data_IF_721437134286
#
_entry.id   IF_721437134286
#
_cell.length_a   1.000
_cell.length_b   1.000
_cell.length_c   1.000
_cell.angle_alpha   90.00
_cell.angle_beta   90.00
_cell.angle_gamma   90.00
#
_symmetry.space_group_name_H-M   'P 1'
#
loop_
_entity.id
_entity.type
_entity.pdbx_description
1 polymer ?
#
# COMPACT_ATOMS: atom_id res chain seq x y z
N UNK A 1 25.52 9.58 60.56
CA UNK A 1 25.83 9.11 59.56
C UNK A 1 25.73 8.03 58.70
N UNK A 2 25.15 6.89 58.91
CA UNK A 2 24.48 5.73 58.42
C UNK A 2 23.23 5.98 57.68
N UNK A 3 22.63 6.80 58.33
CA UNK A 3 21.24 6.77 57.82
C UNK A 3 21.04 7.84 57.28
N UNK A 4 21.97 9.01 56.87
CA UNK A 4 21.94 9.75 55.79
C UNK A 4 22.24 9.56 54.95
N UNK A 5 23.14 8.74 54.34
CA UNK A 5 23.63 7.76 52.99
C UNK A 5 22.65 6.62 52.58
N UNK A 6 22.03 5.91 53.79
CA UNK A 6 21.15 5.08 53.29
C UNK A 6 18.95 5.99 52.79
N UNK A 7 19.13 7.37 53.14
CA UNK A 7 18.21 8.65 52.36
C UNK A 7 18.43 8.94 51.46
N UNK A 8 19.99 9.07 51.07
CA UNK A 8 20.12 9.51 49.54
C UNK A 8 19.86 8.17 48.60
N UNK A 9 20.87 7.29 48.96
CA UNK A 9 20.38 6.01 48.32
C UNK A 9 18.81 5.46 47.75
N UNK A 10 17.79 5.85 48.58
CA UNK A 10 16.34 5.99 48.48
C UNK A 10 15.91 6.82 47.53
N UNK A 11 16.54 8.09 47.71
CA UNK A 11 16.11 9.21 47.05
C UNK A 11 16.40 9.49 45.58
N UNK A 12 17.42 8.64 45.49
CA UNK A 12 18.18 8.66 43.90
C UNK A 12 17.17 7.30 43.17
N UNK A 13 16.65 6.41 43.66
CA UNK A 13 16.23 5.29 43.09
C UNK A 13 14.82 5.34 42.73
N UNK A 14 14.44 6.55 43.51
CA UNK A 14 12.87 7.28 43.34
C UNK A 14 12.85 8.17 41.98
N UNK A 15 13.69 8.59 41.33
CA UNK A 15 13.93 9.75 40.04
C UNK A 15 14.12 8.16 38.89
N UNK A 16 14.92 7.54 39.44
CA UNK A 16 14.42 6.38 38.16
C UNK A 16 13.57 5.68 37.09
N UNK A 17 12.69 5.74 38.39
CA UNK A 17 11.09 4.55 38.70
C UNK A 17 10.00 5.42 37.49
N UNK A 18 10.73 7.11 37.47
CA UNK A 18 9.37 7.68 36.52
C UNK A 18 9.88 8.06 34.97
N UNK A 19 10.48 7.05 34.48
CA UNK A 19 10.97 7.69 32.70
C UNK A 19 10.29 6.51 32.30
N UNK A 20 9.32 5.75 32.85
CA UNK A 20 8.07 4.98 31.77
C UNK A 20 7.03 5.77 31.24
N UNK A 21 7.59 6.51 30.11
CA UNK A 21 6.15 7.06 29.42
C UNK A 21 5.96 5.53 28.50
N UNK A 22 4.45 5.09 29.18
CA UNK A 22 4.29 3.99 28.00
C UNK A 22 3.08 5.47 26.91
N UNK A 23 3.86 5.26 25.85
CA UNK A 23 3.28 5.79 24.56
C UNK A 23 1.77 5.25 24.59
N UNK A 24 0.91 6.11 24.98
CA UNK A 24 -1.09 5.74 25.12
C UNK A 24 -1.22 4.55 23.51
N UNK A 25 -0.47 3.83 23.12
CA UNK A 25 -1.66 2.93 22.12
C UNK A 25 -2.57 3.15 21.63
N UNK A 26 -3.43 3.99 22.62
CA UNK A 26 -5.05 3.94 21.97
C UNK A 26 -5.51 5.78 21.58
N UNK A 27 -4.80 6.58 21.34
CA UNK A 27 -4.62 8.07 20.44
C UNK A 27 -5.12 7.73 19.08
N UNK A 28 -6.21 8.32 19.25
CA UNK A 28 -7.03 8.39 17.69
C UNK A 28 -6.17 9.03 17.32
N UNK A 29 -6.10 9.26 16.21
CA UNK A 29 -5.64 9.95 15.05
C UNK A 29 -6.53 11.02 14.47
N UNK A 30 -6.42 12.85 15.62
CA UNK A 30 -7.19 13.27 15.02
C UNK A 30 -7.77 13.93 13.66
N UNK A 31 -6.43 14.01 13.10
CA UNK A 31 -6.52 14.64 11.70
C UNK A 31 -5.73 13.33 10.43
N UNK A 32 -6.83 13.59 9.48
CA UNK A 32 -6.32 12.37 8.19
C UNK A 32 -4.47 13.19 8.13
N UNK A 33 -3.97 12.09 7.97
CA UNK A 33 -2.44 12.38 7.34
C UNK A 33 -2.43 13.12 6.12
N UNK A 34 -1.43 14.22 5.94
CA UNK A 34 -1.83 14.69 4.57
C UNK A 34 -1.50 13.77 3.43
N UNK A 35 -0.34 12.71 3.19
CA UNK A 35 -0.68 11.66 2.58
C UNK A 35 -1.55 11.07 2.02
N UNK A 36 -2.67 11.02 2.80
CA UNK A 36 -3.80 10.03 2.18
C UNK A 36 -4.92 11.23 2.08
N UNK A 37 -4.65 12.74 1.95
CA UNK A 37 -5.56 13.52 1.53
C UNK A 37 -5.94 13.15 0.18
N UNK A 38 -7.08 13.24 -0.16
CA UNK A 38 -7.26 13.18 -1.65
C UNK A 38 -6.68 14.42 -2.57
N UNK A 39 -6.04 14.17 -3.93
CA UNK A 39 -5.44 15.14 -4.36
C UNK A 39 -6.60 16.42 -4.90
N UNK A 40 -6.73 18.06 -4.34
CA UNK A 40 -7.82 18.40 -4.99
C UNK A 40 -7.77 17.90 -6.65
N UNK A 41 -8.93 18.91 -7.11
CA UNK A 41 -9.60 18.33 -8.50
C UNK A 41 -8.65 18.88 -9.00
N UNK A 42 -7.70 20.06 -9.10
CA UNK A 42 -6.65 21.00 -10.22
C UNK A 42 -5.07 20.75 -9.57
N UNK A 43 -5.04 19.24 -8.74
CA UNK A 43 -3.88 18.65 -8.80
C UNK A 43 -3.48 18.19 -10.17
N UNK A 44 -1.95 18.96 -10.56
CA UNK A 44 -1.39 18.53 -11.60
C UNK A 44 -1.19 16.99 -11.80
N UNK A 45 -1.47 16.28 -12.48
CA UNK A 45 -0.93 14.94 -12.29
C UNK A 45 0.62 15.45 -12.84
N UNK A 46 1.48 15.05 -12.16
CA UNK A 46 3.07 14.73 -12.56
C UNK A 46 3.21 13.88 -13.96
N UNK A 47 3.29 14.51 -15.24
CA UNK A 47 3.43 13.92 -16.22
C UNK A 47 4.92 13.48 -16.26
N UNK A 48 5.61 13.30 -15.39
CA UNK A 48 6.83 12.78 -15.01
C UNK A 48 6.77 11.56 -14.40
N UNK A 49 6.92 10.66 -15.17
CA UNK A 49 7.45 9.26 -14.81
C UNK A 49 8.25 9.03 -13.85
N UNK A 50 7.85 8.51 -12.53
CA UNK A 50 8.98 8.39 -11.54
C UNK A 50 10.17 7.71 -11.59
N UNK A 51 11.19 8.39 -11.20
CA UNK A 51 12.40 8.21 -11.39
C UNK A 51 12.62 6.66 -10.81
N UNK A 52 11.95 6.21 -10.32
CA UNK A 52 12.14 5.36 -9.45
C UNK A 52 10.84 4.00 -10.18
N UNK A 53 11.37 3.37 -10.96
CA UNK A 53 10.51 2.01 -11.68
C UNK A 53 10.23 1.02 -10.11
N UNK A 54 9.84 1.34 -9.62
CA UNK A 54 8.66 0.59 -8.23
C UNK A 54 7.71 -0.30 -9.10
N UNK A 55 7.13 -1.25 -9.21
CA UNK A 55 6.27 -1.98 -9.56
C UNK A 55 4.87 -1.90 -9.60
N UNK A 56 4.11 -0.92 -10.28
CA UNK A 56 2.74 -0.49 -9.93
C UNK A 56 2.11 -2.05 -9.60
N UNK A 57 1.18 -1.49 -7.91
CA UNK A 57 0.77 -2.23 -7.78
C UNK A 57 -0.78 -1.58 -7.54
N UNK A 58 -1.82 -2.54 -7.71
CA UNK A 58 -3.62 -2.19 -8.30
C UNK A 58 -4.10 -2.78 -7.19
N UNK A 59 -5.28 -2.89 -6.25
CA UNK A 59 -6.18 -3.55 -5.68
C UNK A 59 -7.53 -3.47 -6.20
N UNK A 60 -8.53 -4.48 -6.38
CA UNK A 60 -9.87 -4.57 -6.46
C UNK A 60 -10.20 -3.67 -5.97
N UNK A 61 -11.09 -2.69 -6.21
CA UNK A 61 -12.48 -1.83 -5.63
C UNK A 61 -13.47 -2.25 -5.39
N UNK A 62 -13.63 -3.20 -5.24
CA UNK A 62 -14.65 -3.80 -5.06
C UNK A 62 -14.72 -5.51 -5.26
N UNK A 63 -15.93 -6.42 -4.31
CA UNK A 63 -16.55 -8.04 -4.96
C UNK A 63 -17.24 -7.70 -5.98
N UNK A 64 -16.90 -8.73 -6.88
CA UNK A 64 -17.55 -9.16 -8.08
C UNK A 64 -17.02 -8.36 -9.24
N UNK A 65 -15.43 -8.29 -9.22
CA UNK A 65 -14.83 -7.22 -10.17
C UNK A 65 -14.16 -8.56 -11.40
N UNK A 66 -14.77 -8.60 -12.22
CA UNK A 66 -14.19 -9.78 -13.45
C UNK A 66 -13.42 -9.31 -14.21
N UNK A 67 -12.28 -10.05 -14.42
CA UNK A 67 -11.18 -9.90 -15.51
C UNK A 67 -11.69 -10.80 -16.55
N UNK A 68 -10.63 -10.47 -17.78
CA UNK A 68 -10.94 -10.90 -19.19
C UNK A 68 -10.09 -11.40 -20.14
N UNK A 69 -9.76 -12.49 -21.06
CA UNK A 69 -8.19 -12.84 -21.42
C UNK A 69 -7.97 -12.19 -22.35
N UNK A 70 -9.09 -10.93 -23.35
CA UNK A 70 -8.51 -10.16 -23.88
C UNK A 70 -9.46 -8.45 -23.87
N UNK A 71 -8.59 -7.70 -23.81
CA UNK A 71 -9.42 -6.02 -24.31
C UNK A 71 -10.39 -6.45 -24.47
N UNK A 72 -11.60 -6.05 -23.73
CA UNK A 72 -13.26 -5.54 -24.01
C UNK A 72 -13.51 -6.62 -24.47
N UNK A 73 -13.02 -8.15 -24.09
CA UNK A 73 -13.54 -9.41 -24.28
C UNK A 73 -14.63 -10.05 -23.65
N UNK A 74 -15.60 -10.61 -23.87
CA UNK A 74 -17.22 -11.05 -23.34
C UNK A 74 -16.33 -12.67 -22.67
N UNK A 75 -15.61 -12.91 -22.75
CA UNK A 75 -15.08 -14.21 -21.76
C UNK A 75 -14.28 -13.44 -20.45
N UNK A 76 -14.91 -14.11 -19.54
CA UNK A 76 -14.96 -13.97 -17.96
C UNK A 76 -13.65 -15.01 -17.58
N UNK A 77 -12.32 -14.18 -17.26
CA UNK A 77 -11.20 -15.43 -16.86
C UNK A 77 -11.48 -15.27 -15.58
N UNK A 78 -11.48 -14.76 -14.76
CA UNK A 78 -11.72 -14.90 -13.32
C UNK A 78 -12.52 -13.95 -12.67
N UNK A 79 -13.28 -13.96 -11.51
CA UNK A 79 -13.48 -13.08 -10.28
C UNK A 79 -12.72 -12.40 -9.45
N UNK A 80 -12.41 -11.50 -9.27
CA UNK A 80 -11.90 -11.03 -8.13
C UNK A 80 -12.39 -10.23 -6.80
N UNK A 81 -11.77 -10.75 -5.65
CA UNK A 81 -12.07 -10.15 -4.43
C UNK A 81 -11.96 -8.63 -4.11
N UNK A 82 -12.41 -8.37 -3.36
CA UNK A 82 -12.26 -6.76 -2.82
C UNK A 82 -10.75 -6.84 -2.22
N UNK A 83 -10.03 -5.92 -2.62
CA UNK A 83 -8.92 -5.65 -2.07
C UNK A 83 -8.18 -6.30 -2.64
N UNK A 84 -8.00 -7.22 -3.25
CA UNK A 84 -6.65 -8.63 -3.79
C UNK A 84 -5.76 -7.76 -4.91
N UNK A 85 -4.78 -7.88 -4.41
CA UNK A 85 -4.21 -7.59 -5.00
C UNK A 85 -2.95 -7.66 -6.27
N UNK A 86 -2.91 -6.87 -7.14
CA UNK A 86 -2.10 -7.14 -8.68
C UNK A 86 -1.20 -6.46 -8.95
N UNK A 87 0.25 -6.88 -9.77
CA UNK A 87 1.00 -5.72 -10.67
C UNK A 87 0.64 -5.61 -11.83
N UNK A 88 0.93 -4.61 -12.38
CA UNK A 88 0.51 -4.21 -13.77
C UNK A 88 1.66 -4.17 -14.64
N UNK A 89 1.45 -5.38 -15.26
CA UNK A 89 2.60 -5.42 -16.75
C UNK A 89 2.45 -5.22 -17.67
N UNK A 90 1.19 -4.45 -18.29
CA UNK A 90 1.24 -3.70 -19.61
C UNK A 90 0.05 -3.09 -19.57
N UNK A 91 -0.31 -2.09 -19.88
CA UNK A 91 -1.49 -0.93 -20.10
C UNK A 91 -1.89 -0.60 -21.60
N UNK A 92 -2.73 -1.00 -22.36
CA UNK A 92 -2.77 -0.59 -23.40
C UNK A 92 -4.46 -0.56 -23.71
N UNK A 93 -4.86 0.59 -24.27
CA UNK A 93 -6.17 1.35 -25.01
C UNK A 93 -7.31 1.36 -23.75
N UNK A 94 -6.79 2.13 -22.53
CA UNK A 94 -7.55 1.90 -21.06
C UNK A 94 -7.75 0.25 -20.46
N UNK A 95 -6.44 -0.63 -20.94
CA UNK A 95 -7.11 -1.82 -20.20
C UNK A 95 -5.73 -2.26 -19.56
N UNK A 96 -5.60 -2.72 -18.60
CA UNK A 96 -4.43 -2.94 -17.92
C UNK A 96 -4.24 -4.68 -17.88
N UNK A 97 -3.19 -5.36 -17.98
CA UNK A 97 -2.57 -6.32 -17.73
C UNK A 97 -2.01 -6.58 -16.67
N UNK A 98 -2.80 -7.71 -15.70
CA UNK A 98 -2.52 -7.81 -14.52
C UNK A 98 -2.15 -9.32 -14.26
N UNK A 99 -1.40 -9.41 -12.94
CA UNK A 99 -0.65 -10.59 -12.62
C UNK A 99 -0.71 -10.48 -11.01
N UNK A 100 -1.00 -11.66 -10.47
CA UNK A 100 -1.20 -11.60 -8.86
C UNK A 100 -0.38 -11.77 -7.82
N UNK A 101 -0.31 -10.46 -6.90
CA UNK A 101 0.64 -9.96 -6.31
C UNK A 101 1.37 -11.49 -5.71
N UNK A 102 2.60 -11.12 -6.04
CA UNK A 102 3.33 -12.40 -4.91
C UNK A 102 4.80 -11.99 -4.76
N UNK A 103 5.49 -11.37 -3.34
CA UNK A 103 6.34 -11.13 -3.27
C UNK A 103 7.68 -11.71 -4.13
N UNK A 104 7.48 -12.86 -4.42
CA UNK A 104 8.31 -13.68 -5.09
C UNK A 104 8.70 -13.64 -6.53
N UNK A 105 7.60 -13.13 -6.99
CA UNK A 105 7.76 -12.59 -8.47
C UNK A 105 8.69 -10.87 -8.70
N UNK A 106 9.52 -10.88 -7.89
CA UNK A 106 10.31 -9.12 -8.03
C UNK A 106 11.81 -10.42 -7.70
N UNK A 107 12.01 -9.67 -9.19
CA UNK A 107 13.78 -9.69 -9.03
C UNK A 107 14.56 -8.09 -8.82
N UNK A 108 14.59 -7.62 -7.56
CA UNK A 108 14.59 -6.60 -7.02
C UNK A 108 13.61 -5.84 -7.69
N UNK A 109 13.55 -4.39 -8.28
CA UNK A 109 12.55 -3.53 -8.64
C UNK A 109 11.33 -4.46 -10.06
N UNK A 110 11.99 -5.29 -10.83
CA UNK A 110 11.31 -5.56 -11.91
C UNK A 110 10.54 -6.79 -11.96
N UNK A 111 9.84 -7.21 -12.32
CA UNK A 111 8.88 -8.60 -12.43
C UNK A 111 9.45 -9.36 -13.62
N UNK A 112 9.74 -10.88 -12.75
CA UNK A 112 11.01 -11.59 -13.69
C UNK A 112 9.33 -12.52 -14.37
N UNK A 113 8.51 -12.77 -14.14
CA UNK A 113 7.49 -13.82 -14.52
C UNK A 113 6.50 -13.44 -15.41
N UNK A 114 7.18 -13.11 -16.95
CA UNK A 114 5.53 -13.17 -17.65
C UNK A 114 4.45 -14.03 -18.09
N UNK A 115 5.14 -15.43 -17.14
CA UNK A 115 4.00 -16.72 -17.46
C UNK A 115 3.07 -16.60 -16.48
N UNK A 116 2.79 -15.73 -15.39
CA UNK A 116 2.00 -15.39 -14.47
C UNK A 116 0.67 -15.28 -14.69
N UNK A 117 -0.39 -15.73 -14.57
CA UNK A 117 -1.70 -15.60 -15.02
C UNK A 117 -2.30 -14.24 -15.39
N UNK A 118 -2.20 -13.87 -16.40
CA UNK A 118 -2.68 -12.51 -17.04
C UNK A 118 -3.95 -12.33 -17.34
N UNK A 119 -4.44 -11.51 -16.52
CA UNK A 119 -6.06 -11.08 -16.78
C UNK A 119 -6.09 -9.42 -17.25
N UNK A 120 -6.68 -9.19 -18.06
CA UNK A 120 -7.12 -8.06 -18.09
C UNK A 120 -8.30 -7.50 -17.77
N UNK A 121 -8.16 -6.07 -17.19
CA UNK A 121 -9.03 -5.22 -16.13
C UNK A 121 -9.23 -3.91 -16.80
N UNK A 122 -10.24 -3.25 -17.14
CA UNK A 122 -10.43 -2.09 -18.05
C UNK A 122 -11.65 -1.99 -18.37
N UNK A 123 -11.99 -0.72 -19.08
CA UNK A 123 -13.56 -0.02 -19.40
C UNK A 123 -13.05 0.36 -20.82
N UNK A 124 -13.44 0.56 -21.76
CA UNK A 124 -13.15 0.90 -23.40
C UNK A 124 -13.78 2.36 -23.52
N UNK A 125 -13.75 2.86 -22.37
CA UNK A 125 -13.82 4.57 -22.73
C UNK A 125 -12.88 4.77 -22.00
N UNK A 126 -11.81 5.63 -22.39
CA UNK A 126 -10.85 6.34 -21.56
C UNK A 126 -11.37 7.30 -21.05
N UNK A 127 -11.75 7.90 -19.79
CA UNK A 127 -11.54 8.87 -18.89
C UNK A 127 -11.78 8.62 -17.10
N UNK A 128 -9.71 9.00 -17.10
CA UNK A 128 -9.13 9.25 -15.81
C UNK A 128 -8.12 9.95 -16.12
#
# INVERSE_FOLDING_TARGET
MKHIFSLFILLTQAVWVSAQITLPFHQKVKALPDAFVKPAEDTRLSTQKPTTAAPWVVFSDRDDNYTTTTPGGSLVMKKLTFMEAFYVTEEKGGYVKLVKYNPGLLNGRKINNKKAQSAMVGSPAGNY
#
